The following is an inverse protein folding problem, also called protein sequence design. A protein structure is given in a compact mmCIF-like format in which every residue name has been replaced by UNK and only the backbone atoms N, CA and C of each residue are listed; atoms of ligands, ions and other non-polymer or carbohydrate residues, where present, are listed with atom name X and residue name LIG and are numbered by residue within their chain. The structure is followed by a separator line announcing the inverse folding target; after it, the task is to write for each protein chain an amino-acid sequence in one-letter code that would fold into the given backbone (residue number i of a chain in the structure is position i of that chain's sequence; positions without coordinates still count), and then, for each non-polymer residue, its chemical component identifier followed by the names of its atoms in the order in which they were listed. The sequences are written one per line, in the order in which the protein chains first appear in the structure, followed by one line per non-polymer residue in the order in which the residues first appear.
data_IF_207907609259
#
_entry.id   IF_207907609259
#
_cell.length_a   1.000
_cell.length_b   1.000
_cell.length_c   1.000
_cell.angle_alpha   90.00
_cell.angle_beta   90.00
_cell.angle_gamma   90.00
#
_symmetry.space_group_name_H-M   'P 1'
#
loop_
_entity.id
_entity.type
_entity.pdbx_description
1 polymer ?
#
# COMPACT_ATOMS: atom_id res chain seq x y z
N UNK A 1 -13.46 -13.65 -23.90
CA UNK A 1 -12.24 -12.99 -23.82
C UNK A 1 -12.28 -13.58 -22.34
N UNK A 2 -11.72 -14.45 -21.36
CA UNK A 2 -11.73 -14.78 -20.01
C UNK A 2 -11.15 -13.77 -19.74
N UNK A 3 -11.50 -13.31 -18.66
CA UNK A 3 -10.31 -11.89 -17.91
C UNK A 3 -9.63 -12.87 -16.80
N UNK A 4 -7.96 -13.52 -17.30
CA UNK A 4 -7.86 -14.19 -16.22
C UNK A 4 -6.98 -13.62 -15.43
N UNK A 5 -7.55 -13.73 -14.10
CA UNK A 5 -6.89 -13.28 -12.74
C UNK A 5 -5.79 -12.98 -12.97
N UNK A 6 -4.98 -13.42 -13.12
CA UNK A 6 -2.87 -12.68 -13.16
C UNK A 6 -3.12 -11.92 -14.13
N UNK A 7 -3.85 -11.14 -15.12
CA UNK A 7 -3.33 -10.32 -15.55
C UNK A 7 -4.36 -8.92 -15.22
N UNK A 8 -5.47 -9.29 -14.49
CA UNK A 8 -5.92 -8.33 -14.53
C UNK A 8 -5.28 -7.79 -12.58
N UNK A 9 -4.61 -8.54 -12.17
CA UNK A 9 -4.01 -7.79 -10.74
C UNK A 9 -2.69 -7.03 -10.60
N UNK A 10 -1.89 -7.34 -11.82
CA UNK A 10 -1.08 -5.89 -12.08
C UNK A 10 -1.65 -4.46 -11.89
N UNK A 11 -2.95 -4.79 -13.43
CA UNK A 11 -3.20 -3.71 -13.52
C UNK A 11 -3.64 -2.78 -12.26
N UNK A 12 -5.10 -3.78 -11.40
CA UNK A 12 -5.62 -3.17 -10.19
C UNK A 12 -4.60 -2.77 -9.15
N UNK A 13 -3.55 -3.42 -9.08
CA UNK A 13 -2.37 -2.86 -8.34
C UNK A 13 -1.67 -1.91 -8.61
N UNK A 14 -1.44 -1.36 -10.02
CA UNK A 14 -0.83 -0.01 -10.21
C UNK A 14 -1.71 1.02 -10.43
N UNK A 15 -3.11 0.67 -10.51
CA UNK A 15 -4.59 1.62 -10.01
C UNK A 15 -4.91 2.14 -8.94
N UNK A 16 -4.50 0.99 -7.88
CA UNK A 16 -4.10 1.30 -6.79
C UNK A 16 -3.27 2.02 -5.66
N UNK A 17 -1.95 1.67 -6.39
CA UNK A 17 -0.34 2.43 -6.26
C UNK A 17 -0.89 3.98 -6.55
N UNK A 18 -1.16 4.20 -7.64
CA UNK A 18 -1.30 5.45 -8.18
C UNK A 18 -2.51 5.88 -7.32
N UNK A 19 -3.56 5.40 -6.99
CA UNK A 19 -4.62 6.16 -6.04
C UNK A 19 -4.01 6.73 -4.82
N UNK A 20 -3.55 5.96 -4.44
CA UNK A 20 -2.93 5.96 -2.60
C UNK A 20 -1.80 7.02 -2.76
N UNK A 21 -0.81 7.12 -3.97
CA UNK A 21 0.01 8.25 -3.99
C UNK A 21 -0.78 9.71 -4.00
N UNK A 22 -1.45 9.64 -5.32
CA UNK A 22 -2.59 10.51 -5.07
C UNK A 22 -3.13 11.26 -4.10
N UNK A 23 -4.10 10.37 -3.25
CA UNK A 23 -4.40 10.86 -2.20
C UNK A 23 -3.25 10.98 -1.13
N UNK A 24 -2.66 10.72 -0.53
CA UNK A 24 -1.25 11.11 0.05
C UNK A 24 -0.61 12.29 -0.71
N UNK A 25 0.12 12.61 -1.24
CA UNK A 25 0.20 13.84 -1.89
C UNK A 25 -0.75 15.10 -1.86
N UNK A 26 -2.50 14.97 -2.36
CA UNK A 26 -2.78 15.51 -2.40
C UNK A 26 -3.71 16.27 -0.47
N UNK A 27 -3.02 14.93 0.06
CA UNK A 27 -3.58 15.16 1.77
C UNK A 27 -2.63 15.72 2.23
N UNK A 28 -0.71 15.61 2.08
CA UNK A 28 0.55 16.58 2.59
C UNK A 28 -0.43 18.12 1.83
N UNK A 29 -0.53 18.33 0.35
CA UNK A 29 -0.15 19.72 0.03
C UNK A 29 -1.64 20.57 1.07
N UNK A 30 -2.74 19.47 1.07
CA UNK A 30 -3.90 20.50 1.81
C UNK A 30 -3.56 20.87 3.12
N UNK A 31 -2.54 19.99 3.76
CA UNK A 31 -2.06 20.33 5.28
C UNK A 31 -1.20 21.45 5.60
N UNK A 32 -0.02 21.52 4.55
CA UNK A 32 1.27 21.72 4.73
C UNK A 32 1.62 22.81 3.65
N UNK A 33 0.45 22.79 2.36
CA UNK A 33 0.68 23.48 1.39
C UNK A 33 1.70 23.44 0.40
N UNK A 34 3.05 22.77 0.90
CA UNK A 34 3.98 22.41 0.25
C UNK A 34 3.96 21.09 -0.14
N UNK A 35 5.08 20.56 -1.42
CA UNK A 35 4.86 19.24 -1.48
C UNK A 35 5.56 17.94 -0.66
N UNK A 36 5.37 17.03 -0.50
CA UNK A 36 6.04 15.94 0.22
C UNK A 36 7.67 15.94 -0.23
N UNK A 37 8.25 15.95 1.36
CA UNK A 37 9.56 16.03 0.70
C UNK A 37 10.32 14.53 0.62
N UNK A 38 10.98 14.41 -0.73
CA UNK A 38 11.34 13.17 -1.36
C UNK A 38 12.45 12.64 -0.55
N UNK A 39 12.93 11.45 -0.50
CA UNK A 39 14.08 11.15 0.02
C UNK A 39 15.53 11.22 -0.22
N UNK A 40 15.45 12.27 -1.41
CA UNK A 40 16.93 12.74 -2.31
C UNK A 40 16.64 14.36 -1.60
N UNK A 41 15.71 14.51 -0.97
CA UNK A 41 15.78 16.13 -0.56
C UNK A 41 17.03 16.30 0.56
N UNK A 42 18.06 16.74 0.62
CA UNK A 42 19.07 16.61 1.48
C UNK A 42 19.14 17.92 2.31
N UNK A 43 18.37 19.10 1.88
CA UNK A 43 17.99 20.30 2.47
C UNK A 43 17.02 20.09 4.01
N UNK A 44 16.47 18.90 3.88
CA UNK A 44 15.75 18.23 5.00
C UNK A 44 16.17 17.82 6.42
N UNK A 45 15.61 18.53 7.48
CA UNK A 45 16.32 18.28 8.97
C UNK A 45 16.34 16.70 8.79
N UNK A 46 16.99 15.75 9.40
CA UNK A 46 17.50 14.44 9.41
C UNK A 46 16.20 13.80 10.57
N UNK A 47 15.39 14.63 11.24
CA UNK A 47 14.36 13.99 12.15
C UNK A 47 13.46 14.05 11.47
N UNK A 48 13.08 14.71 10.63
CA UNK A 48 11.93 15.05 9.97
C UNK A 48 12.19 13.54 8.61
N UNK A 49 12.96 13.25 7.87
CA UNK A 49 13.32 12.25 7.22
C UNK A 49 13.12 11.47 8.18
N UNK A 50 13.46 10.35 9.15
CA UNK A 50 13.09 9.90 9.99
C UNK A 50 11.73 9.61 10.40
N UNK A 51 11.39 10.55 10.46
CA UNK A 51 9.42 10.74 11.14
C UNK A 51 8.53 10.17 9.70
N UNK A 52 9.36 10.55 8.51
CA UNK A 52 8.72 10.24 7.75
C UNK A 52 9.02 8.65 7.20
N UNK A 53 10.10 8.12 7.16
CA UNK A 53 10.47 6.96 7.22
C UNK A 53 9.69 5.97 7.89
N UNK A 54 9.52 6.45 9.48
CA UNK A 54 8.80 5.47 10.54
C UNK A 54 7.47 5.79 10.14
N UNK A 55 6.76 6.79 9.92
CA UNK A 55 5.52 6.43 9.24
C UNK A 55 5.37 5.58 7.96
N UNK A 56 6.43 5.84 6.91
CA UNK A 56 5.90 4.49 5.88
C UNK A 56 6.40 3.45 6.20
N UNK A 57 7.34 3.19 7.17
CA UNK A 57 7.36 1.53 7.31
C UNK A 57 6.50 1.29 8.62
N UNK A 58 5.67 2.02 9.17
CA UNK A 58 4.98 2.00 9.86
C UNK A 58 3.51 1.22 9.21
N UNK A 59 3.15 1.75 8.12
CA UNK A 59 2.11 1.84 6.74
C UNK A 59 2.31 0.92 6.20
N UNK A 60 3.58 0.34 5.47
CA UNK A 60 3.92 -0.70 4.48
C UNK A 60 3.93 -2.28 5.88
N UNK A 61 4.16 -2.09 6.83
CA UNK A 61 3.90 -3.41 7.79
C UNK A 61 2.93 -3.66 8.02
N UNK A 62 1.78 -2.51 7.90
CA UNK A 62 0.34 -2.72 8.41
C UNK A 62 0.08 -3.55 6.87
N UNK A 63 0.09 -2.90 6.18
CA UNK A 63 -0.27 -3.52 4.91
C UNK A 63 0.22 -5.34 4.58
N UNK A 64 1.08 -4.78 5.11
CA UNK A 64 1.75 -6.76 5.04
C UNK A 64 0.65 -7.41 5.63
N UNK A 65 0.84 -6.93 6.96
CA UNK A 65 -0.17 -7.39 7.88
C UNK A 65 -1.91 -7.98 7.34
N UNK A 66 -2.24 -6.96 7.05
CA UNK A 66 -3.45 -7.01 6.13
C UNK A 66 -3.56 -7.95 5.19
N UNK A 67 -2.57 -8.10 4.25
CA UNK A 67 -2.16 -9.10 3.29
C UNK A 67 -2.22 -10.47 3.94
N UNK A 68 -1.42 -10.96 4.59
CA UNK A 68 -1.26 -12.07 5.18
C UNK A 68 -2.29 -12.09 6.05
N UNK A 69 -3.10 -11.28 7.17
CA UNK A 69 -4.11 -11.96 7.56
C UNK A 69 -5.76 -12.02 6.65
N UNK A 70 -5.63 -11.20 5.42
CA UNK A 70 -6.63 -11.67 4.38
C UNK A 70 -6.08 -13.36 3.51
N UNK A 71 -5.03 -13.04 3.26
CA UNK A 71 -4.58 -14.10 2.61
C UNK A 71 -4.76 -15.63 3.35
N UNK A 72 -4.65 -15.60 4.95
CA UNK A 72 -4.65 -16.59 5.61
C UNK A 72 -6.36 -16.53 6.08
N UNK A 73 -7.15 -15.87 6.03
CA UNK A 73 -8.88 -15.82 5.67
C UNK A 73 -9.35 -16.68 4.90
N UNK A 74 -8.38 -16.37 3.58
CA UNK A 74 -9.12 -16.61 2.24
C UNK A 74 -8.48 -18.05 2.35
N UNK A 75 -7.54 -18.32 2.43
CA UNK A 75 -7.12 -20.21 2.54
C UNK A 75 -7.82 -20.67 3.45
N UNK A 76 -8.34 -20.32 4.69
CA UNK A 76 -9.18 -20.77 5.18
C UNK A 76 -10.19 -21.03 4.75
N UNK A 77 -11.03 -20.56 3.83
CA UNK A 77 -12.28 -20.69 3.00
C UNK A 77 -11.87 -21.67 1.63
N UNK A 78 -10.82 -21.57 1.08
CA UNK A 78 -10.48 -22.88 0.09
C UNK A 78 -10.21 -24.10 0.65
N UNK A 79 -9.80 -24.15 1.82
CA UNK A 79 -9.69 -25.68 2.26
C UNK A 79 -10.95 -26.21 2.76
N UNK A 80 -12.00 -25.03 3.43
CA UNK A 80 -13.33 -25.75 3.77
C UNK A 80 -14.26 -26.08 2.83
N UNK A 81 -14.04 -25.62 1.23
CA UNK A 81 -14.81 -25.87 0.09
C UNK A 81 -13.92 -27.45 -0.33
N UNK A 82 -12.88 -27.45 -0.78
CA UNK A 82 -12.19 -28.60 -0.56
C UNK A 82 -12.30 -30.26 0.25
N UNK A 83 -12.83 -29.64 1.18
CA UNK A 83 -12.94 -30.66 1.90
C UNK A 83 -14.70 -31.36 1.77
N UNK A 84 -15.45 -30.47 1.33
CA UNK A 84 -17.52 -30.43 0.70
C UNK A 84 -17.49 -30.92 -0.34
N UNK A 85 -16.34 -31.58 -0.86
CA UNK A 85 -16.40 -31.38 -2.77
C UNK A 85 -15.98 -33.21 -2.99
#
# INVERSE_FOLDING_TARGET
MAIDPRTIAPIVSLGATWAVRKSLKAGYEKKTGEQPPGSEDLATPLATVLLWAGITALTTALIDVLIQRGAARLARREGRTAELS
#
